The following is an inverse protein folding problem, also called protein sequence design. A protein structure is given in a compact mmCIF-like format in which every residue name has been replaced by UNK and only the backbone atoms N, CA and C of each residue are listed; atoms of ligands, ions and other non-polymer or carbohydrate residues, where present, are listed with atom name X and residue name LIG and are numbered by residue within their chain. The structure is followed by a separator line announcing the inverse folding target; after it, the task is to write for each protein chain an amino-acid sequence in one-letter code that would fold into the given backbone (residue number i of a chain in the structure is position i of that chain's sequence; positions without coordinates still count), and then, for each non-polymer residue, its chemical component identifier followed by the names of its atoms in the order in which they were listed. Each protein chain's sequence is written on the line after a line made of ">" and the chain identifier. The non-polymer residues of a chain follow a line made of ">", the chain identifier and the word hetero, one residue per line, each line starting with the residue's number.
data_IF_613474721364
#
_entry.id   IF_613474721364
#
_cell.length_a   1.000
_cell.length_b   1.000
_cell.length_c   1.000
_cell.angle_alpha   90.00
_cell.angle_beta   90.00
_cell.angle_gamma   90.00
#
_symmetry.space_group_name_H-M   'P 1'
#
loop_
_entity.id
_entity.type
_entity.pdbx_description
1 polymer ?
#
# COMPACT_ATOMS: atom_id res chain seq x y z
N UNK A 1 1.11 -21.23 -6.16
CA UNK A 1 1.97 -20.97 -4.89
C UNK A 1 1.86 -19.70 -4.91
N UNK A 2 3.24 -19.04 -5.45
CA UNK A 2 3.17 -17.33 -4.99
C UNK A 2 1.68 -16.68 -5.40
N UNK A 3 0.71 -16.75 -5.44
CA UNK A 3 -0.35 -16.35 -5.84
C UNK A 3 -1.01 -16.40 -4.49
N UNK A 4 -1.13 -17.43 -4.13
CA UNK A 4 -1.53 -18.01 -2.79
C UNK A 4 -0.76 -17.69 -1.58
N UNK A 5 0.56 -17.43 -1.73
CA UNK A 5 1.14 -16.65 -0.87
C UNK A 5 0.90 -15.08 -0.81
N UNK A 6 0.92 -14.45 -1.45
CA UNK A 6 0.18 -13.00 -1.76
C UNK A 6 -0.92 -13.00 -1.04
N UNK A 7 -1.82 -13.66 -1.42
CA UNK A 7 -3.23 -13.37 -0.96
C UNK A 7 -3.06 -13.76 0.71
N UNK A 8 -2.74 -14.69 1.13
CA UNK A 8 -2.26 -15.34 2.55
C UNK A 8 -1.58 -14.11 3.15
N UNK A 9 -0.81 -13.39 2.54
CA UNK A 9 -0.20 -12.06 2.97
C UNK A 9 -1.08 -10.98 3.57
N UNK A 10 -1.65 -10.53 2.19
CA UNK A 10 -2.85 -9.57 2.46
C UNK A 10 -3.81 -9.49 3.11
N UNK A 11 -4.51 -10.86 3.78
CA UNK A 11 -5.34 -11.02 4.34
C UNK A 11 -5.00 -10.78 5.95
N UNK A 12 -3.55 -10.97 6.11
CA UNK A 12 -3.12 -10.54 7.73
C UNK A 12 -1.93 -9.52 7.71
N UNK A 13 -2.62 -8.39 7.06
CA UNK A 13 -1.97 -6.78 6.82
C UNK A 13 -2.99 -6.20 8.13
N UNK A 14 -2.18 -5.24 8.83
CA UNK A 14 -2.85 -4.58 9.97
C UNK A 14 -3.58 -3.57 8.81
N UNK A 15 -4.68 -3.24 8.96
CA UNK A 15 -5.29 -2.41 8.48
C UNK A 15 -5.21 -0.97 8.99
N UNK A 16 -5.40 -0.13 8.70
CA UNK A 16 -5.63 1.31 9.18
C UNK A 16 -6.04 2.53 8.59
N UNK A 17 -7.30 3.01 8.43
CA UNK A 17 -8.01 4.20 7.95
C UNK A 17 -7.65 5.33 8.14
N UNK A 18 -7.35 5.82 7.07
CA UNK A 18 -6.29 7.37 7.17
C UNK A 18 -6.92 7.91 6.47
N UNK A 19 -7.72 9.80 6.62
CA UNK A 19 -8.05 10.73 5.91
C UNK A 19 -6.60 10.90 4.60
N UNK A 20 -7.05 11.73 3.25
CA UNK A 20 -6.40 12.06 2.20
C UNK A 20 -5.30 13.12 3.06
N UNK A 21 -6.10 13.87 3.56
CA UNK A 21 -5.33 15.40 4.18
C UNK A 21 -3.93 14.91 5.67
N UNK A 22 -4.28 13.88 6.18
CA UNK A 22 -3.28 13.02 7.21
C UNK A 22 -2.11 12.32 6.49
N UNK A 23 -2.66 12.22 4.89
CA UNK A 23 -1.12 11.34 4.80
C UNK A 23 -0.19 12.10 4.22
N UNK A 24 1.18 12.01 4.38
CA UNK A 24 2.51 12.27 4.17
C UNK A 24 3.42 11.36 3.82
N UNK A 25 4.36 11.81 2.99
CA UNK A 25 5.79 11.11 2.39
C UNK A 25 6.33 9.94 3.91
N UNK A 26 6.09 11.47 5.01
CA UNK A 26 6.63 10.73 6.36
C UNK A 26 5.93 9.44 6.83
N UNK A 27 4.73 9.50 6.50
CA UNK A 27 3.62 8.27 7.39
C UNK A 27 3.57 7.21 6.35
N UNK A 28 4.18 7.15 5.14
CA UNK A 28 4.42 5.53 3.81
C UNK A 28 6.06 5.88 4.35
N UNK A 29 6.84 6.64 4.54
CA UNK A 29 8.15 5.63 4.92
C UNK A 29 7.75 5.45 6.22
N UNK A 30 7.76 5.63 7.20
CA UNK A 30 7.15 4.97 8.62
C UNK A 30 6.50 3.82 8.74
N UNK A 31 5.49 3.43 7.78
CA UNK A 31 4.60 2.30 7.75
C UNK A 31 5.67 1.11 8.07
N UNK A 32 4.77 0.76 8.99
CA UNK A 32 5.69 -0.83 9.52
C UNK A 32 5.05 -2.30 9.21
N UNK A 33 5.70 -3.07 9.30
CA UNK A 33 5.86 -4.39 8.45
C UNK A 33 4.62 -4.95 8.44
N UNK A 34 3.81 -5.71 7.52
CA UNK A 34 2.42 -5.76 7.81
C UNK A 34 1.48 -5.13 7.96
N UNK A 35 1.99 -3.98 7.98
CA UNK A 35 0.58 -2.44 8.01
C UNK A 35 0.27 -2.50 6.37
N UNK A 36 -1.17 -1.90 6.45
CA UNK A 36 -1.44 -1.25 5.08
C UNK A 36 -2.56 0.30 5.74
N UNK A 37 -1.88 1.59 4.63
CA UNK A 37 -2.84 2.18 5.20
C UNK A 37 -3.84 2.33 4.25
N UNK A 38 -5.07 2.48 4.69
CA UNK A 38 -6.55 2.44 3.66
C UNK A 38 -6.48 4.03 3.92
N UNK A 39 -6.48 4.53 2.35
CA UNK A 39 -6.76 6.10 1.85
C UNK A 39 -8.00 5.91 1.06
N UNK A 40 -8.84 6.66 1.98
CA UNK A 40 -10.18 6.89 1.47
C UNK A 40 -10.28 8.30 0.58
N UNK A 41 -10.84 8.55 -0.56
CA UNK A 41 -10.54 9.60 -1.63
C UNK A 41 -11.52 9.63 -2.36
N UNK A 42 -11.50 10.34 -3.34
CA UNK A 42 -13.25 11.18 -3.46
C UNK A 42 -14.04 10.57 -3.97
N UNK A 43 -13.27 9.24 -4.83
CA UNK A 43 -14.16 8.23 -5.62
C UNK A 43 -13.86 6.73 -5.58
N UNK A 44 -12.86 6.04 -4.81
CA UNK A 44 -12.20 5.02 -4.47
C UNK A 44 -11.51 4.89 -2.96
N UNK A 45 -11.76 3.77 -2.36
CA UNK A 45 -10.66 3.27 -1.03
C UNK A 45 -9.11 2.89 -2.18
N UNK A 46 -8.12 3.69 -1.09
CA UNK A 46 -6.71 2.92 -1.88
C UNK A 46 -6.17 2.25 -0.53
N UNK A 47 -5.10 1.37 -0.88
CA UNK A 47 -4.44 0.61 0.07
C UNK A 47 -2.78 1.32 -0.04
N UNK A 48 -2.30 1.24 1.04
CA UNK A 48 -1.06 1.62 0.71
C UNK A 48 0.05 0.55 1.88
N UNK A 49 0.50 -0.02 1.13
CA UNK A 49 1.63 -1.16 1.71
C UNK A 49 2.75 -1.50 1.08
N UNK A 50 3.70 -2.02 1.60
CA UNK A 50 5.49 -2.55 1.07
C UNK A 50 5.27 -3.22 0.26
N UNK A 51 6.18 -2.81 -0.75
CA UNK A 51 6.11 -3.73 -2.53
C UNK A 51 6.67 -5.03 -1.79
N UNK A 52 5.92 -6.45 -1.75
CA UNK A 52 6.26 -7.77 -1.66
C UNK A 52 7.06 -8.37 -2.65
N UNK A 53 8.50 -8.81 -2.58
CA UNK A 53 9.28 -9.91 -3.12
C UNK A 53 8.85 -11.50 -2.92
N UNK A 54 8.26 -12.56 -3.27
CA UNK A 54 7.60 -13.17 -3.13
C UNK A 54 8.97 -14.31 -3.91
N UNK A 55 9.30 -15.19 -3.08
CA UNK A 55 10.44 -16.22 -3.16
C UNK A 55 9.53 -17.57 -3.46
N UNK A 56 10.06 -18.75 -3.07
CA UNK A 56 9.32 -20.05 -3.41
C UNK A 56 9.18 -20.35 -1.90
N UNK A 57 9.90 -19.79 -0.89
CA UNK A 57 9.37 -19.70 0.52
C UNK A 57 9.22 -19.17 1.09
N UNK A 58 9.37 -17.21 0.98
CA UNK A 58 9.09 -16.46 1.87
C UNK A 58 8.45 -14.88 0.93
N UNK A 59 7.88 -14.33 2.25
CA UNK A 59 7.72 -13.51 1.51
C UNK A 59 7.96 -12.15 2.29
N UNK A 60 8.81 -11.03 1.27
CA UNK A 60 9.70 -10.33 1.63
C UNK A 60 9.34 -8.77 1.24
N UNK A 61 8.85 -8.32 2.31
CA UNK A 61 8.75 -6.49 2.13
C UNK A 61 9.73 -5.78 1.32
N UNK A 62 9.74 -4.73 1.00
CA UNK A 62 10.72 -3.94 0.04
C UNK A 62 10.76 -3.08 1.62
N UNK A 63 11.78 -2.33 2.09
CA UNK A 63 12.29 -1.14 2.53
C UNK A 63 11.80 -0.02 2.28
N UNK A 64 12.16 0.61 1.01
CA UNK A 64 12.17 1.84 0.04
C UNK A 64 10.87 2.12 -0.92
N UNK A 65 10.25 0.70 -1.09
CA UNK A 65 9.16 0.60 -2.21
C UNK A 65 7.46 0.03 -1.73
N UNK A 66 7.01 0.98 -2.04
CA UNK A 66 5.48 0.70 -1.58
C UNK A 66 4.71 0.62 -2.92
N UNK A 67 3.37 -0.32 -2.68
CA UNK A 67 2.38 -0.83 -3.36
C UNK A 67 0.90 0.27 -3.39
N UNK A 68 0.58 0.56 -4.19
CA UNK A 68 -0.94 0.97 -4.15
C UNK A 68 -2.00 0.20 -4.43
N UNK A 69 -2.77 -0.50 -3.50
CA UNK A 69 -3.95 -0.90 -4.11
C UNK A 69 -5.20 -0.47 -4.01
N UNK A 70 -6.29 -1.20 -5.31
CA UNK A 70 -7.39 -0.67 -4.86
C UNK A 70 -8.52 -1.16 -4.33
N UNK A 71 -9.45 -0.83 -4.23
CA UNK A 71 -10.73 -1.67 -2.97
C UNK A 71 -10.68 -2.75 -3.33
N UNK A 72 -10.53 -3.94 -4.38
CA UNK A 72 -10.30 -5.24 -4.70
C UNK A 72 -9.04 -5.66 -4.38
N UNK A 73 -8.21 -4.95 -4.18
CA UNK A 73 -6.82 -5.42 -3.57
C UNK A 73 -5.63 -6.27 -4.88
N UNK A 74 -6.32 -5.48 -5.96
CA UNK A 74 -5.12 -4.83 -6.88
C UNK A 74 -4.22 -3.67 -7.43
N UNK A 75 -2.71 -4.70 -7.60
CA UNK A 75 -1.80 -3.58 -7.56
C UNK A 75 -2.24 -2.53 -8.40
N UNK A 76 -1.83 -1.35 -8.79
CA UNK A 76 -1.88 -0.28 -9.50
C UNK A 76 -1.51 0.40 -9.56
N UNK A 77 -0.35 0.56 -8.69
CA UNK A 77 0.79 1.44 -8.64
C UNK A 77 2.12 0.96 -7.76
N UNK A 78 3.21 1.34 -8.02
CA UNK A 78 4.66 1.13 -7.86
C UNK A 78 5.30 2.14 -7.62
N UNK A 79 5.92 2.62 -6.08
CA UNK A 79 7.11 3.83 -6.31
C UNK A 79 7.53 3.36 -5.08
N UNK A 80 9.03 4.55 -5.20
CA UNK A 80 8.66 5.20 -3.80
C UNK A 80 8.10 5.82 -2.54
N UNK A 81 8.31 6.20 -1.76
CA UNK A 81 7.03 7.02 -0.29
C UNK A 81 6.74 8.12 -1.39
N UNK A 82 7.53 9.19 -2.30
CA UNK A 82 7.24 10.16 -2.46
C UNK A 82 6.38 10.17 -3.56
N UNK A 83 6.96 9.09 -5.01
CA UNK A 83 5.77 8.90 -5.79
C UNK A 83 4.45 8.40 -5.46
N UNK A 84 4.23 7.20 -4.30
CA UNK A 84 3.40 6.97 -3.89
C UNK A 84 2.38 8.07 -3.63
N UNK A 85 3.08 8.86 -2.47
CA UNK A 85 2.55 9.75 -2.15
C UNK A 85 1.52 10.98 -3.31
N UNK A 86 2.42 11.01 -4.08
CA UNK A 86 2.30 11.88 -5.17
C UNK A 86 1.12 11.40 -6.09
N UNK A 87 0.97 10.13 -7.10
CA UNK A 87 0.01 9.19 -6.78
C UNK A 87 -1.65 9.46 -6.29
N UNK A 88 -1.68 9.47 -5.14
CA UNK A 88 -2.87 9.58 -4.57
C UNK A 88 -3.35 10.72 -4.21
N UNK A 89 -2.45 11.46 -4.43
CA UNK A 89 -2.10 12.87 -4.47
C UNK A 89 -3.67 13.83 -5.29
N UNK A 90 -3.07 12.69 -6.71
CA UNK A 90 -4.13 12.90 -7.45
C UNK A 90 -5.33 12.65 -7.97
N UNK A 91 -5.80 11.78 -6.36
CA UNK A 91 -7.43 11.39 -6.41
C UNK A 91 -8.45 12.50 -5.51
N UNK A 92 -7.05 13.18 -4.79
CA UNK A 92 -7.81 14.27 -3.54
C UNK A 92 -7.67 15.30 -3.94
N UNK A 93 -7.08 15.84 -4.89
CA UNK A 93 -7.32 17.41 -5.53
C UNK A 93 -8.47 17.72 -6.55
N UNK A 94 -9.26 18.03 -5.30
CA UNK A 94 -10.55 18.92 -6.18
C UNK A 94 -9.88 20.49 -6.23
#
# INVERSE_FOLDING_TARGET
>A
MRKQMYQNYIEKLNEERVDSSSLTVERIKNLGTKECLICSTSTVELGIMHKLTITETSVIESENEYIVLDAFGYIIWTDDAKGTFDYIQGFTKE
#
